data_IF_819301008250
#
_entry.id   IF_819301008250
#
_cell.length_a   1.000
_cell.length_b   1.000
_cell.length_c   1.000
_cell.angle_alpha   90.00
_cell.angle_beta   90.00
_cell.angle_gamma   90.00
#
_symmetry.space_group_name_H-M   'P 1'
#
loop_
_entity.id
_entity.type
_entity.pdbx_description
1 polymer ?
#
# COMPACT_ATOMS: atom_id res chain seq x y z
N UNK A 1 -10.34 -20.29 -6.16
CA UNK A 1 -11.33 -19.89 -5.80
C UNK A 1 -11.06 -19.55 -4.28
N UNK A 2 -9.65 -20.25 -3.49
CA UNK A 2 -9.26 -19.96 -2.06
C UNK A 2 -8.24 -18.65 -2.18
N UNK A 3 -7.84 -18.18 -3.24
CA UNK A 3 -6.78 -17.49 -3.62
C UNK A 3 -7.48 -16.17 -3.83
N UNK A 4 -8.84 -16.01 -4.52
CA UNK A 4 -9.86 -14.47 -4.90
C UNK A 4 -10.15 -14.60 -3.50
N UNK A 5 -10.83 -15.37 -2.72
CA UNK A 5 -11.50 -15.45 -1.57
C UNK A 5 -10.29 -14.47 -0.39
N UNK A 6 -8.93 -15.12 -0.46
CA UNK A 6 -8.20 -14.74 0.41
C UNK A 6 -7.90 -12.73 0.36
N UNK A 7 -7.67 -13.24 -1.08
CA UNK A 7 -7.53 -11.20 -1.54
C UNK A 7 -8.47 -10.67 -1.56
N UNK A 8 -9.85 -10.82 -1.44
CA UNK A 8 -10.90 -10.16 -1.12
C UNK A 8 -10.75 -9.44 0.24
N UNK A 9 -11.01 -10.80 1.16
CA UNK A 9 -10.42 -10.85 2.86
C UNK A 9 -9.88 -9.81 3.31
N UNK A 10 -8.56 -9.91 2.69
CA UNK A 10 -7.68 -9.39 2.67
C UNK A 10 -7.68 -7.91 2.27
N UNK A 11 -8.27 -7.07 1.23
CA UNK A 11 -8.72 -6.31 0.83
C UNK A 11 -9.86 -5.22 1.46
N UNK A 12 -11.12 -6.02 2.24
CA UNK A 12 -11.67 -5.65 3.09
C UNK A 12 -11.95 -5.15 4.36
N UNK A 13 -10.94 -3.99 4.38
CA UNK A 13 -10.15 -3.25 5.83
C UNK A 13 -10.48 -1.97 4.96
N UNK A 14 -10.46 -1.01 6.02
CA UNK A 14 -10.21 0.74 5.79
C UNK A 14 -8.78 1.04 5.33
N UNK A 15 -7.44 0.34 6.55
CA UNK A 15 -6.72 0.29 6.15
C UNK A 15 -5.44 0.05 5.05
N UNK A 16 -5.99 -1.10 5.16
CA UNK A 16 -5.79 -2.13 3.76
C UNK A 16 -6.11 -0.98 2.51
N UNK A 17 -7.19 -0.61 2.62
CA UNK A 17 -7.30 -0.03 1.00
C UNK A 17 -6.86 0.78 0.86
N UNK A 18 -6.71 2.10 1.86
CA UNK A 18 -5.83 2.99 1.80
C UNK A 18 -4.41 2.38 1.59
N UNK A 19 -3.60 1.62 1.98
CA UNK A 19 -2.37 1.05 2.18
C UNK A 19 -2.09 0.67 -0.02
N UNK A 20 -3.01 -0.04 -0.22
CA UNK A 20 -2.91 -0.53 -1.09
C UNK A 20 -3.37 0.64 -2.21
N UNK A 21 -3.94 1.95 -2.26
CA UNK A 21 -4.28 2.85 -3.07
C UNK A 21 -2.30 3.23 -2.95
N UNK A 22 -2.05 4.01 -1.80
CA UNK A 22 -0.54 4.44 -1.83
C UNK A 22 0.27 3.61 -2.48
N UNK A 23 0.08 2.41 -2.21
CA UNK A 23 1.21 1.27 -2.70
C UNK A 23 1.31 1.23 -4.51
N UNK A 24 -0.11 1.77 -5.07
CA UNK A 24 -0.38 1.69 -6.45
C UNK A 24 0.43 2.89 -6.92
N UNK A 25 0.67 3.98 -5.90
CA UNK A 25 1.28 5.54 -6.70
C UNK A 25 2.62 5.08 -6.59
N UNK A 26 3.37 4.56 -5.44
CA UNK A 26 4.44 4.77 -5.19
C UNK A 26 5.25 3.32 -4.43
N UNK A 27 6.63 3.15 -4.89
CA UNK A 27 6.93 1.92 -3.60
C UNK A 27 7.42 2.87 -2.48
N UNK A 28 6.73 1.97 -1.46
CA UNK A 28 7.27 2.58 -0.06
C UNK A 28 7.35 1.63 1.15
N UNK A 29 8.25 2.31 2.06
CA UNK A 29 8.87 1.49 2.93
C UNK A 29 7.31 1.94 4.17
N UNK A 30 8.14 0.66 5.49
CA UNK A 30 7.06 0.81 6.87
C UNK A 30 6.99 1.98 6.95
N UNK A 31 7.69 2.65 6.97
CA UNK A 31 7.95 4.15 8.02
C UNK A 31 7.41 4.67 7.12
N UNK A 32 7.50 4.88 5.54
CA UNK A 32 6.69 6.03 4.91
C UNK A 32 4.75 5.77 4.87
N UNK A 33 5.07 4.47 5.02
CA UNK A 33 3.36 4.23 5.12
C UNK A 33 2.92 5.02 6.76
N UNK A 34 3.38 4.59 8.16
CA UNK A 34 2.98 4.87 8.88
C UNK A 34 3.30 6.41 9.33
N UNK A 35 4.05 6.98 8.49
CA UNK A 35 3.78 8.36 8.61
C UNK A 35 2.58 8.88 7.83
N UNK A 36 2.06 8.81 6.67
CA UNK A 36 1.16 8.90 5.96
C UNK A 36 0.08 8.88 6.97
N UNK A 37 -0.55 7.03 7.37
CA UNK A 37 -1.16 6.78 7.98
C UNK A 37 -1.69 7.16 9.61
N UNK A 38 -0.34 7.83 9.81
CA UNK A 38 -0.90 8.25 11.51
C UNK A 38 -0.98 6.88 12.38
N UNK A 39 -0.64 6.11 11.77
CA UNK A 39 -0.78 5.07 12.74
C UNK A 39 0.66 4.08 13.41
N UNK A 40 0.27 3.25 14.05
CA UNK A 40 1.66 2.60 14.75
C UNK A 40 2.17 1.55 13.88
N UNK A 41 3.56 1.96 14.00
CA UNK A 41 4.56 0.43 13.04
C UNK A 41 4.26 -0.33 13.21
N UNK A 42 4.15 -1.31 14.30
CA UNK A 42 3.16 -2.60 14.32
C UNK A 42 2.15 -2.96 13.63
N UNK A 43 1.06 -1.79 13.51
CA UNK A 43 -0.42 -1.76 12.92
C UNK A 43 -0.09 -2.36 11.63
N UNK A 44 0.71 -0.95 11.15
CA UNK A 44 1.14 -0.88 9.36
C UNK A 44 2.07 -2.48 9.29
N UNK A 45 2.79 -2.47 9.72
CA UNK A 45 3.07 -4.24 9.72
C UNK A 45 2.50 -4.91 10.13
N UNK A 46 1.84 -5.29 10.39
CA UNK A 46 0.73 -6.38 10.50
C UNK A 46 -0.39 -6.40 9.05
N UNK A 47 -0.90 -5.05 8.68
CA UNK A 47 -2.03 -5.01 7.35
C UNK A 47 -0.69 -5.52 6.47
N UNK A 48 0.53 -4.88 6.36
CA UNK A 48 1.28 -5.38 5.36
C UNK A 48 1.55 -6.69 4.67
N UNK A 49 2.02 -7.56 6.20
CA UNK A 49 2.14 -8.62 6.21
C UNK A 49 1.02 -9.58 5.46
N UNK A 50 -0.24 -9.18 5.94
CA UNK A 50 -1.45 -9.43 5.32
C UNK A 50 -2.00 -9.72 4.15
N UNK A 51 -1.62 -8.23 3.70
CA UNK A 51 -1.43 -7.73 2.28
C UNK A 51 -0.67 -8.97 1.08
N UNK A 52 0.81 -9.18 1.77
CA UNK A 52 1.56 -9.55 0.69
C UNK A 52 1.27 -11.00 0.60
N UNK A 53 0.85 -11.61 2.01
CA UNK A 53 0.25 -12.88 2.17
C UNK A 53 -0.47 -13.37 1.32
N UNK A 54 -1.61 -12.43 0.87
CA UNK A 54 -3.02 -12.48 0.55
C UNK A 54 -2.29 -12.48 -1.20
N UNK A 55 -1.20 -11.61 -1.75
CA UNK A 55 -0.94 -11.65 -3.25
C UNK A 55 -0.86 -10.56 -3.46
N UNK A 56 -1.84 -9.27 -2.48
CA UNK A 56 -1.82 -8.46 -2.86
C UNK A 56 -0.71 -7.08 -3.25
N UNK A 57 0.05 -7.52 -2.60
CA UNK A 57 1.24 -5.95 -2.54
C UNK A 57 2.64 -7.33 -2.59
N UNK A 58 3.42 -6.65 -3.79
CA UNK A 58 4.73 -7.29 -3.00
C UNK A 58 6.08 -6.29 -2.27
N UNK A 59 6.35 -7.25 -1.72
CA UNK A 59 8.07 -6.71 -0.69
C UNK A 59 8.64 -6.79 -1.78
N UNK A 60 9.89 -6.05 -1.84
CA UNK A 60 10.95 -6.23 -2.27
C UNK A 60 12.34 -5.00 -1.53
N UNK A 61 13.59 -5.79 -1.32
CA UNK A 61 14.43 -4.89 -0.93
C UNK A 61 15.41 -4.38 -1.59
N UNK A 62 16.06 -3.24 -1.97
CA UNK A 62 16.99 -2.60 -2.35
C UNK A 62 17.66 -1.99 -1.58
N UNK A 63 19.24 -2.31 -1.40
CA UNK A 63 19.85 -1.93 -0.08
C UNK A 63 19.31 -2.53 0.98
N UNK A 64 19.46 -2.37 2.10
CA UNK A 64 19.36 -1.95 3.50
C UNK A 64 17.68 -2.17 3.16
N UNK A 65 16.63 -1.13 2.54
CA UNK A 65 15.58 -1.06 2.65
C UNK A 65 14.85 -2.00 1.67
N UNK A 66 13.44 -1.90 2.38
CA UNK A 66 12.41 -2.85 2.12
C UNK A 66 11.34 -2.33 1.95
N UNK A 67 10.61 -2.46 0.76
CA UNK A 67 9.68 -1.35 -0.03
C UNK A 67 8.24 -2.19 -0.76
N UNK A 68 7.47 -1.77 -0.42
CA UNK A 68 6.33 -2.21 -0.46
C UNK A 68 5.57 -1.67 -2.03
N UNK A 69 5.23 -2.91 -2.85
CA UNK A 69 4.60 -2.17 -4.03
C UNK A 69 3.32 -3.18 -4.35
N UNK A 70 2.45 -2.62 -5.34
CA UNK A 70 1.16 -2.95 -5.59
C UNK A 70 1.56 -4.44 -6.36
N UNK A 71 0.52 -5.48 -5.89
CA UNK A 71 1.07 -6.80 -7.14
C UNK A 71 0.70 -6.96 -8.42
N UNK A 72 1.36 -7.45 -9.33
CA UNK A 72 0.99 -7.48 -10.71
C UNK A 72 1.08 -8.17 -11.44
N UNK A 73 1.37 -9.54 -10.82
CA UNK A 73 1.58 -11.05 -11.01
C UNK A 73 1.06 -11.72 -10.19
N UNK A 74 1.04 -12.89 -10.28
CA UNK A 74 0.36 -13.98 -9.55
C UNK A 74 -1.26 -14.14 -9.21
N UNK A 75 -1.87 -15.01 -8.61
CA UNK A 75 -3.41 -15.40 -8.81
C UNK A 75 -4.07 -13.99 -8.55
N UNK A 76 -3.88 -13.39 -7.62
CA UNK A 76 -4.09 -12.20 -7.04
C UNK A 76 -3.88 -10.62 -7.83
N UNK A 77 -2.81 -10.76 -8.57
CA UNK A 77 -2.25 -9.44 -8.83
C UNK A 77 -3.51 -8.46 -9.65
N UNK A 78 -4.34 -9.26 -10.56
CA UNK A 78 -5.15 -8.07 -11.44
C UNK A 78 -6.47 -8.00 -10.43
N UNK A 79 -6.81 -8.68 -9.24
CA UNK A 79 -7.30 -8.00 -8.03
C UNK A 79 -6.98 -7.01 -7.45
N UNK A 80 -5.94 -6.47 -7.17
CA UNK A 80 -5.16 -5.99 -6.40
C UNK A 80 -5.46 -4.62 -7.31
N UNK A 81 -5.29 -4.48 -9.01
CA UNK A 81 -5.21 -3.14 -9.39
C UNK A 81 -6.70 -2.86 -9.51
N UNK A 82 -8.03 -3.96 -9.70
CA UNK A 82 -9.52 -3.63 -9.93
C UNK A 82 -9.65 -2.71 -8.46
N UNK A 83 -9.16 -3.50 -7.61
CA UNK A 83 -9.76 -3.11 -6.31
C UNK A 83 -8.98 -1.34 -6.01
N UNK A 84 -8.11 -1.13 -6.41
CA UNK A 84 -7.68 -0.17 -6.57
C UNK A 84 -8.15 1.13 -7.30
N UNK A 85 -8.86 0.35 -8.41
CA UNK A 85 -9.49 1.24 -9.49
C UNK A 85 -11.03 1.86 -8.87
N UNK A 86 -11.74 0.74 -8.02
CA UNK A 86 -12.85 0.98 -7.38
C UNK A 86 -12.91 2.19 -6.53
N UNK A 87 -11.70 2.62 -5.59
CA UNK A 87 -11.27 3.25 -4.64
C UNK A 87 -12.05 4.57 -5.13
N UNK A 88 -12.98 5.09 -4.33
CA UNK A 88 -12.92 7.00 -4.54
C UNK A 88 -12.09 7.50 -4.48
N UNK A 89 -11.85 8.18 -5.35
CA UNK A 89 -10.29 9.14 -5.56
C UNK A 89 -10.80 10.69 -4.89
N UNK A 90 -12.28 11.17 -4.99
CA UNK A 90 -12.50 12.16 -4.58
C UNK A 90 -13.02 12.41 -2.57
N UNK A 91 -12.64 10.80 -2.20
CA UNK A 91 -13.33 10.97 -1.20
C UNK A 91 -11.90 11.29 0.25
N UNK A 92 -12.20 12.31 0.95
CA UNK A 92 -11.68 13.25 1.68
C UNK A 92 -10.41 11.92 2.54
N UNK A 93 -10.69 10.75 3.01
CA UNK A 93 -9.32 10.49 3.16
C UNK A 93 -8.36 9.86 2.18
N UNK A 94 -8.97 9.66 1.28
CA UNK A 94 -7.94 9.19 -0.39
C UNK A 94 -7.07 10.59 -0.43
N UNK A 95 -7.91 11.82 -0.66
CA UNK A 95 -7.40 13.08 -0.67
C UNK A 95 -6.09 13.10 -0.09
N UNK A 96 -6.62 13.13 1.53
CA UNK A 96 -5.45 13.62 2.49
C UNK A 96 -4.27 12.61 2.20
N UNK A 97 -4.53 11.19 2.48
CA UNK A 97 -3.52 10.50 2.09
C UNK A 97 -2.39 10.56 1.09
N UNK A 98 -3.00 10.88 -0.60
CA UNK A 98 -2.52 11.60 -1.68
C UNK A 98 -1.77 13.01 -1.13
N UNK A 99 -1.84 13.74 -0.46
CA UNK A 99 -0.94 15.19 -0.05
C UNK A 99 -0.37 14.28 0.75
N UNK A 100 -0.34 13.76 1.61
CA UNK A 100 0.65 13.13 2.62
C UNK A 100 1.90 12.15 1.98
N UNK A 101 1.20 11.30 0.76
CA UNK A 101 2.13 10.90 0.32
C UNK A 101 3.21 11.98 -0.79
N UNK A 102 2.71 13.19 -1.42
CA UNK A 102 3.54 14.07 -1.84
C UNK A 102 4.38 14.36 -1.05
N UNK A 103 4.32 14.71 -0.10
CA UNK A 103 5.09 15.58 1.11
C UNK A 103 6.40 14.55 1.55
N UNK A 104 5.95 13.44 1.80
CA UNK A 104 6.90 12.47 1.59
C UNK A 104 8.12 11.80 0.32
N UNK A 105 7.21 11.55 -0.85
CA UNK A 105 7.90 12.20 -2.03
C UNK A 105 9.21 13.52 -2.64
N UNK A 106 8.49 14.35 -1.49
CA UNK A 106 8.68 15.54 -1.93
C UNK A 106 10.38 15.60 -1.44
N UNK A 107 10.02 14.91 0.38
CA UNK A 107 11.21 15.23 1.44
C UNK A 107 12.24 14.22 0.39
N UNK A 108 11.82 12.91 0.34
CA UNK A 108 12.81 12.28 -0.66
C UNK A 108 13.75 12.84 -1.39
N UNK A 109 13.28 13.34 -2.60
CA UNK A 109 13.69 13.83 -3.67
C UNK A 109 14.84 15.27 -3.30
N UNK A 110 14.41 15.83 -1.98
CA UNK A 110 15.00 16.99 -1.06
C UNK A 110 15.96 16.61 -0.69
N UNK A 111 16.20 15.33 0.44
CA UNK A 111 17.07 14.41 0.82
C UNK A 111 18.15 13.45 -0.29
N UNK A 112 17.98 13.42 -1.48
CA UNK A 112 18.92 12.70 -2.72
C UNK A 112 19.42 13.73 -3.42
N UNK A 113 19.44 14.95 -3.44
CA UNK A 113 20.12 16.52 -3.56
C UNK A 113 21.27 16.63 -2.73
#
# INVERSE_FOLDING_TARGET
MDDLLRGLRAAAEPTRLRILALCARAELTVSDLTQILGQSQPRVSRHLKNLVDAGLLERFREGQWAFYRLAETGPTGPLARQVVDLIPVDEATVQQDATRLDAVKQARAEAAE
#
